data_IF_527848040698
#
_entry.id   IF_527848040698
#
_cell.length_a   1.000
_cell.length_b   1.000
_cell.length_c   1.000
_cell.angle_alpha   90.00
_cell.angle_beta   90.00
_cell.angle_gamma   90.00
#
_symmetry.space_group_name_H-M   'P 1'
#
loop_
_entity.id
_entity.type
_entity.pdbx_description
1 polymer ?
#
# COMPACT_ATOMS: atom_id res chain seq x y z
N UNK A 1 21.17 65.80 -24.34
CA UNK A 1 21.61 64.30 -23.51
C UNK A 1 21.00 63.81 -22.73
N UNK A 2 20.67 62.55 -22.79
CA UNK A 2 19.70 61.57 -22.58
C UNK A 2 20.01 61.55 -21.25
N UNK A 3 19.18 61.18 -19.88
CA UNK A 3 19.22 61.08 -18.61
C UNK A 3 18.80 59.36 -19.05
N UNK A 4 19.16 58.47 -18.47
CA UNK A 4 19.13 56.89 -18.54
C UNK A 4 18.70 56.44 -17.44
N UNK A 5 17.31 56.75 -17.44
CA UNK A 5 16.87 55.44 -16.07
C UNK A 5 17.04 53.92 -16.02
N UNK A 6 18.26 53.40 -15.19
CA UNK A 6 18.31 52.10 -14.82
C UNK A 6 17.24 51.76 -14.27
N UNK A 7 15.95 51.31 -14.99
CA UNK A 7 15.00 50.47 -13.99
C UNK A 7 15.69 48.71 -13.74
N UNK A 8 16.23 48.94 -12.50
CA UNK A 8 16.55 47.15 -11.68
C UNK A 8 15.30 46.63 -11.75
N UNK A 9 15.16 45.57 -12.56
CA UNK A 9 14.45 44.94 -12.64
C UNK A 9 14.66 43.39 -11.74
N UNK A 10 13.87 43.92 -10.52
CA UNK A 10 14.47 42.73 -9.16
C UNK A 10 14.16 41.38 -9.70
N UNK A 11 14.43 40.52 -10.31
CA UNK A 11 13.82 38.80 -10.42
C UNK A 11 13.36 38.08 -9.40
N UNK A 12 12.47 38.25 -8.85
CA UNK A 12 12.03 37.60 -7.40
C UNK A 12 11.98 36.24 -8.19
N UNK A 13 13.15 35.60 -8.24
CA UNK A 13 12.79 33.83 -8.36
C UNK A 13 11.78 33.34 -7.08
N UNK A 14 11.01 32.82 -7.79
CA UNK A 14 9.76 32.34 -6.97
C UNK A 14 10.24 30.90 -6.87
N UNK A 15 10.74 30.70 -5.58
CA UNK A 15 10.97 28.83 -5.13
C UNK A 15 10.08 28.38 -5.35
N UNK A 16 9.13 27.57 -6.30
CA UNK A 16 8.02 26.79 -5.95
C UNK A 16 9.05 25.43 -4.86
N UNK A 17 8.31 25.57 -3.72
CA UNK A 17 8.96 23.88 -2.55
C UNK A 17 7.70 23.41 -3.29
N UNK A 18 8.20 21.97 -4.10
CA UNK A 18 7.13 21.01 -4.21
C UNK A 18 7.11 20.46 -2.92
N UNK A 19 5.82 20.30 -2.51
CA UNK A 19 5.61 19.59 -1.81
C UNK A 19 6.33 18.72 -1.20
N UNK A 20 7.05 18.13 -0.37
CA UNK A 20 7.86 17.00 0.34
C UNK A 20 6.60 15.65 0.05
N UNK A 21 6.72 14.92 -1.01
CA UNK A 21 5.49 13.81 -1.02
C UNK A 21 6.55 12.99 0.38
N UNK A 22 5.48 12.18 1.78
CA UNK A 22 5.64 11.25 1.95
C UNK A 22 6.49 10.05 1.83
N UNK A 23 7.67 9.53 2.18
CA UNK A 23 8.37 8.42 1.70
C UNK A 23 8.03 7.36 2.37
N UNK A 24 7.52 6.05 1.88
CA UNK A 24 7.53 4.95 2.63
C UNK A 24 8.32 4.10 1.74
N UNK A 25 9.39 3.98 2.41
CA UNK A 25 10.28 3.06 2.02
C UNK A 25 10.18 1.30 1.98
N UNK A 26 9.75 0.56 1.84
CA UNK A 26 9.40 -0.76 1.33
C UNK A 26 11.20 -1.87 1.67
N UNK A 27 12.15 -1.28 1.31
CA UNK A 27 12.79 -1.65 1.46
C UNK A 27 13.13 -3.50 0.65
N UNK A 28 13.84 -4.53 1.41
CA UNK A 28 13.41 -5.68 1.23
C UNK A 28 11.99 -6.46 1.43
N UNK A 29 10.94 -5.96 1.97
CA UNK A 29 9.85 -6.09 1.90
C UNK A 29 9.09 -5.80 0.45
N UNK A 30 9.62 -5.10 -0.03
CA UNK A 30 8.84 -5.16 -1.35
C UNK A 30 9.32 -6.02 -2.71
N UNK A 31 10.02 -6.66 -2.41
CA UNK A 31 10.21 -8.06 -3.27
C UNK A 31 9.43 -9.10 -3.38
N UNK A 32 8.06 -9.12 -2.25
CA UNK A 32 6.88 -10.08 -1.63
C UNK A 32 5.57 -9.48 -1.64
N UNK A 33 5.41 -10.52 -2.29
CA UNK A 33 3.93 -9.98 -2.77
C UNK A 33 2.61 -10.41 -1.72
N UNK A 34 3.36 -11.42 -0.50
CA UNK A 34 2.85 -11.62 0.69
C UNK A 34 3.93 -11.74 1.54
N UNK A 35 3.78 -10.59 2.47
CA UNK A 35 4.88 -11.22 3.66
C UNK A 35 3.91 -11.50 5.34
N UNK A 36 4.15 -12.01 6.02
CA UNK A 36 3.43 -12.46 7.12
C UNK A 36 3.80 -12.88 8.26
N UNK A 37 3.05 -12.71 9.47
CA UNK A 37 3.64 -12.75 10.75
C UNK A 37 3.81 -14.57 11.39
N UNK A 38 2.95 -14.65 11.38
CA UNK A 38 2.08 -15.76 12.37
C UNK A 38 1.84 -17.14 11.35
N UNK A 39 0.73 -17.32 10.65
CA UNK A 39 0.10 -18.23 9.72
C UNK A 39 -0.63 -17.91 8.54
N UNK A 40 -0.17 -18.37 7.15
CA UNK A 40 -0.91 -18.01 6.24
C UNK A 40 -1.59 -18.93 5.89
N UNK A 41 -2.88 -19.09 5.52
CA UNK A 41 -3.90 -19.90 5.50
C UNK A 41 -4.10 -19.60 3.86
N UNK A 42 -4.74 -21.05 2.93
CA UNK A 42 -5.70 -20.45 1.75
C UNK A 42 -6.67 -21.44 1.96
N UNK A 43 -7.68 -21.26 0.99
CA UNK A 43 -9.14 -21.83 0.54
C UNK A 43 -8.91 -22.15 -1.23
N UNK A 44 -9.18 -23.17 -1.79
CA UNK A 44 -9.25 -23.69 -3.52
C UNK A 44 -7.91 -22.48 -3.59
N UNK A 45 -8.22 -21.96 -5.42
CA UNK A 45 -7.54 -21.53 -6.42
C UNK A 45 -6.69 -20.48 -6.11
N UNK A 46 -6.01 -20.52 -5.64
CA UNK A 46 -5.50 -18.96 -5.43
C UNK A 46 -4.23 -18.54 -6.11
N UNK A 47 -4.01 -17.36 -7.20
CA UNK A 47 -2.63 -17.59 -7.49
C UNK A 47 -1.66 -15.79 -6.69
N UNK A 48 -0.32 -16.70 -6.51
CA UNK A 48 0.51 -15.60 -6.01
C UNK A 48 1.46 -15.15 -6.96
N UNK A 49 2.06 -13.77 -7.51
CA UNK A 49 2.55 -13.28 -8.20
C UNK A 49 3.79 -12.90 -7.52
N UNK A 50 4.69 -13.48 -7.43
CA UNK A 50 6.00 -12.63 -6.48
C UNK A 50 6.02 -13.74 -5.28
N UNK A 51 7.23 -13.11 -4.57
CA UNK A 51 7.77 -13.85 -3.29
C UNK A 51 6.55 -14.08 -2.13
N UNK A 52 6.75 -15.01 -1.23
CA UNK A 52 5.66 -15.44 -0.47
C UNK A 52 6.52 -15.40 0.89
N UNK A 53 6.77 -14.76 1.88
CA UNK A 53 7.13 -14.52 3.23
C UNK A 53 6.54 -14.95 4.17
N UNK A 54 7.14 -15.85 5.06
CA UNK A 54 6.30 -16.01 6.51
C UNK A 54 7.60 -16.32 7.56
N UNK A 55 7.52 -15.37 8.62
CA UNK A 55 8.54 -14.91 9.66
C UNK A 55 7.86 -14.38 11.03
N UNK A 56 8.25 -14.37 11.96
CA UNK A 56 8.39 -15.83 12.40
C UNK A 56 7.59 -16.81 12.72
N UNK A 57 6.51 -16.90 12.77
CA UNK A 57 5.48 -18.16 12.46
C UNK A 57 6.53 -19.02 11.22
N UNK A 58 5.57 -20.26 11.39
CA UNK A 58 6.09 -21.46 10.51
C UNK A 58 5.01 -22.03 9.74
N UNK A 59 3.89 -21.79 9.80
CA UNK A 59 2.83 -22.68 9.22
C UNK A 59 2.59 -21.90 7.54
N UNK A 60 2.18 -22.35 7.10
CA UNK A 60 1.94 -22.06 5.48
C UNK A 60 1.22 -23.45 5.26
N UNK A 61 -0.32 -23.03 5.29
CA UNK A 61 -1.35 -24.40 4.75
C UNK A 61 -1.99 -24.04 3.77
N UNK A 62 -2.25 -25.24 2.54
CA UNK A 62 -2.98 -25.21 1.42
C UNK A 62 -2.17 -24.33 0.38
N UNK A 63 -1.07 -24.75 0.19
CA UNK A 63 -0.17 -24.53 -0.72
C UNK A 63 0.62 -26.08 -0.72
N UNK A 64 0.02 -26.55 -2.27
CA UNK A 64 -0.22 -26.38 -3.47
C UNK A 64 -1.55 -25.82 -4.15
N UNK A 65 -2.55 -26.18 -3.68
CA UNK A 65 -4.07 -25.82 -3.74
C UNK A 65 -4.05 -24.29 -4.45
N UNK A 66 -3.45 -23.41 -3.51
CA UNK A 66 -2.96 -22.19 -3.99
C UNK A 66 -1.44 -22.53 -4.63
N UNK A 67 -0.74 -21.54 -5.90
CA UNK A 67 0.08 -21.62 -6.01
C UNK A 67 0.70 -20.39 -6.00
N UNK A 68 2.10 -20.52 -5.80
CA UNK A 68 3.29 -18.89 -5.97
C UNK A 68 3.72 -19.46 -7.18
N UNK A 69 3.58 -18.23 -8.00
CA UNK A 69 3.96 -17.78 -9.66
C UNK A 69 5.24 -16.98 -9.60
N UNK A 70 5.94 -17.30 -10.41
CA UNK A 70 6.85 -15.61 -10.69
C UNK A 70 7.49 -15.53 -8.97
N UNK A 71 8.22 -16.34 -8.74
CA UNK A 71 8.79 -16.02 -6.67
C UNK A 71 9.02 -17.58 -6.17
N UNK A 72 9.51 -17.33 -4.81
CA UNK A 72 9.72 -18.41 -3.51
C UNK A 72 9.05 -18.12 -3.10
N UNK A 73 8.91 -18.95 -1.88
CA UNK A 73 8.38 -19.09 -0.26
C UNK A 73 9.74 -19.05 0.13
N UNK A 74 9.32 -18.19 0.99
CA UNK A 74 10.41 -18.22 2.33
C UNK A 74 10.21 -18.30 3.34
N UNK A 75 10.38 -19.11 3.81
CA UNK A 75 9.65 -19.40 5.19
C UNK A 75 10.92 -19.49 6.82
N UNK A 76 10.39 -18.80 7.73
CA UNK A 76 11.49 -18.55 8.44
C UNK A 76 13.19 -18.33 8.21
N UNK A 77 13.16 -17.61 6.62
CA UNK A 77 15.11 -17.50 6.57
C UNK A 77 15.33 -15.71 6.99
N UNK A 78 16.61 -15.72 6.24
CA UNK A 78 16.79 -14.69 6.22
C UNK A 78 16.12 -13.17 5.82
N UNK A 79 15.87 -14.11 4.56
CA UNK A 79 15.21 -12.53 3.62
C UNK A 79 13.79 -12.44 4.05
N UNK A 80 12.81 -13.45 4.64
CA UNK A 80 11.44 -13.31 5.44
C UNK A 80 11.33 -12.28 6.81
N UNK A 81 12.62 -12.94 7.37
CA UNK A 81 12.91 -11.73 8.70
C UNK A 81 13.70 -10.73 8.19
N UNK A 82 14.48 -10.32 7.70
CA UNK A 82 14.80 -8.99 7.23
C UNK A 82 13.29 -7.50 6.41
N UNK A 83 12.78 -8.91 5.87
CA UNK A 83 11.54 -7.82 5.30
C UNK A 83 10.96 -7.80 6.19
N UNK A 84 10.41 -8.31 7.61
CA UNK A 84 9.41 -8.09 8.48
C UNK A 84 9.88 -6.93 8.87
N UNK A 85 11.07 -6.76 9.27
CA UNK A 85 11.69 -5.76 10.07
C UNK A 85 11.92 -4.66 9.29
N UNK A 86 11.84 -4.49 7.64
CA UNK A 86 11.55 -3.50 7.25
C UNK A 86 10.16 -3.09 6.88
N UNK A 87 9.38 -4.00 6.89
CA UNK A 87 8.15 -3.82 6.82
C UNK A 87 7.46 -3.09 8.30
N UNK A 88 7.90 -3.17 9.38
CA UNK A 88 7.26 -2.49 10.43
C UNK A 88 8.35 -0.95 10.33
N UNK A 89 9.28 -0.82 9.30
CA UNK A 89 10.20 0.50 9.43
C UNK A 89 8.95 1.24 8.60
N UNK A 90 8.19 0.72 7.21
CA UNK A 90 7.53 1.19 6.27
C UNK A 90 6.09 1.65 6.98
N UNK A 91 5.60 0.16 7.98
CA UNK A 91 4.79 1.09 8.77
C UNK A 91 4.72 2.02 9.01
N UNK A 92 5.41 2.55 10.28
CA UNK A 92 6.01 3.29 11.11
C UNK A 92 6.61 4.70 9.66
N UNK A 93 6.55 5.17 9.32
CA UNK A 93 7.00 5.78 7.92
C UNK A 93 6.06 6.06 7.33
N UNK A 94 4.45 4.96 6.71
CA UNK A 94 3.43 5.56 6.86
C UNK A 94 2.57 6.10 7.98
N UNK A 95 2.60 5.67 8.61
CA UNK A 95 1.93 5.94 9.87
C UNK A 95 2.38 7.87 10.93
N UNK A 96 3.63 7.66 10.13
CA UNK A 96 3.86 8.93 10.71
C UNK A 96 3.96 10.50 9.98
N UNK A 97 3.28 9.61 8.78
CA UNK A 97 3.22 10.76 7.54
C UNK A 97 1.99 11.94 7.56
N UNK A 98 2.55 13.49 7.97
CA UNK A 98 1.86 13.93 7.78
C UNK A 98 0.49 13.99 7.13
N UNK A 99 -0.75 13.98 7.95
CA UNK A 99 -2.14 13.99 7.32
C UNK A 99 -2.69 15.39 6.32
N UNK A 100 -2.60 15.13 4.92
CA UNK A 100 -3.67 16.17 4.15
C UNK A 100 -4.96 16.14 4.29
N UNK A 101 -5.88 15.25 4.83
CA UNK A 101 -7.06 15.16 4.74
C UNK A 101 -7.31 14.29 5.82
N UNK A 102 -8.23 14.69 6.73
CA UNK A 102 -8.99 13.61 7.85
C UNK A 102 -10.50 13.49 6.75
N UNK A 103 -10.67 11.59 7.06
CA UNK A 103 -11.55 11.31 6.35
C UNK A 103 -12.33 10.47 7.30
N UNK A 104 -12.33 10.38 8.27
CA UNK A 104 -12.86 9.65 9.63
C UNK A 104 -14.60 9.70 8.85
N UNK A 105 -14.90 8.46 9.35
CA UNK A 105 -16.12 8.39 9.11
C UNK A 105 -17.11 8.63 7.52
N UNK A 106 -16.13 8.66 6.85
CA UNK A 106 -16.47 9.08 4.79
C UNK A 106 -16.29 7.67 4.36
N UNK A 107 -17.66 7.48 3.94
CA UNK A 107 -17.44 6.08 2.76
C UNK A 107 -16.18 6.47 1.50
N UNK A 108 -15.25 5.67 1.47
CA UNK A 108 -14.50 5.81 0.34
C UNK A 108 -15.00 6.03 -1.14
N UNK A 109 -15.94 5.03 -1.22
CA UNK A 109 -16.68 4.96 -2.65
C UNK A 109 -17.24 6.27 -2.84
N UNK A 110 -16.96 6.21 -4.45
CA UNK A 110 -17.27 7.96 -5.08
C UNK A 110 -16.31 8.91 -4.65
N UNK A 111 -15.38 8.28 -4.18
CA UNK A 111 -14.42 9.66 -3.82
C UNK A 111 -13.17 9.37 -5.21
N UNK A 112 -13.12 11.17 -5.81
CA UNK A 112 -11.92 10.54 -6.41
C UNK A 112 -10.92 11.58 -5.67
N UNK A 113 -9.85 10.58 -5.43
CA UNK A 113 -8.69 11.49 -4.51
C UNK A 113 -6.95 11.89 -5.80
N UNK A 114 -6.40 12.65 -5.27
CA UNK A 114 -5.44 13.08 -5.68
C UNK A 114 -3.97 12.60 -4.55
N UNK A 115 -3.07 12.55 -4.94
CA UNK A 115 -1.93 12.10 -4.52
C UNK A 115 -2.15 13.06 -3.03
N UNK A 116 -1.89 11.88 -1.90
CA UNK A 116 -1.96 12.65 -0.32
C UNK A 116 -1.77 11.64 0.75
N UNK A 117 -2.25 12.02 1.82
CA UNK A 117 -2.35 11.45 2.94
C UNK A 117 -3.29 11.37 4.07
N UNK A 118 -3.96 10.77 3.72
CA UNK A 118 -6.22 10.48 4.23
C UNK A 118 -5.92 9.50 5.45
N UNK A 119 -6.12 10.18 6.40
CA UNK A 119 -6.31 9.98 8.00
C UNK A 119 -7.84 9.44 7.97
N UNK A 120 -8.22 8.34 8.82
CA UNK A 120 -9.30 7.79 10.01
C UNK A 120 -8.97 7.66 11.30
N UNK A 121 -9.46 8.21 12.50
CA UNK A 121 -9.46 8.32 13.25
C UNK A 121 -10.14 6.98 13.86
N UNK A 122 -10.87 6.34 12.90
CA UNK A 122 -11.91 5.29 12.69
C UNK A 122 -11.04 4.29 12.13
N UNK A 123 -12.12 3.27 12.06
CA UNK A 123 -11.97 2.32 10.58
C UNK A 123 -12.30 2.96 8.76
N UNK A 124 -11.36 2.57 7.85
CA UNK A 124 -11.66 3.13 6.60
C UNK A 124 -12.64 1.85 5.80
N UNK A 125 -13.60 2.64 5.31
CA UNK A 125 -13.97 1.65 4.99
C UNK A 125 -14.54 2.17 2.88
N UNK A 126 -14.88 0.80 2.13
CA UNK A 126 -15.44 0.75 1.13
C UNK A 126 -16.81 0.01 0.99
N UNK A 127 -18.01 0.84 1.16
CA UNK A 127 -19.58 -0.39 1.52
C UNK A 127 -20.06 -0.81 -0.15
N UNK A 128 -19.77 -0.24 -1.35
CA UNK A 128 -19.63 -0.98 -2.49
C UNK A 128 -19.23 0.10 -3.80
N UNK A 129 -19.25 -0.56 -4.75
CA UNK A 129 -18.33 0.82 -5.83
C UNK A 129 -17.12 1.00 -5.41
N UNK A 130 -16.90 2.25 -6.42
CA UNK A 130 -15.37 2.71 -6.58
C UNK A 130 -15.20 3.47 -5.67
N UNK A 131 -13.46 3.96 -5.56
CA UNK A 131 -12.71 4.36 -4.93
C UNK A 131 -11.85 4.93 -6.10
N UNK A 132 -11.57 6.01 -6.34
CA UNK A 132 -10.68 6.03 -7.85
C UNK A 132 -9.48 7.44 -7.54
N UNK A 133 -8.55 6.37 -7.48
CA UNK A 133 -6.79 7.53 -7.26
C UNK A 133 -6.69 7.89 -8.77
N UNK A 134 -6.23 9.35 -8.57
CA UNK A 134 -6.32 9.73 -10.00
C UNK A 134 -4.63 10.88 -9.68
N UNK A 135 -3.95 10.73 -10.55
CA UNK A 135 -2.60 11.36 -10.69
C UNK A 135 -1.62 10.71 -10.18
N UNK A 136 -0.42 10.99 -10.79
CA UNK A 136 0.60 10.65 -10.11
C UNK A 136 1.46 11.36 -9.19
N UNK A 137 1.65 10.25 -8.35
CA UNK A 137 1.78 10.60 -6.96
C UNK A 137 1.49 9.38 -5.75
N UNK A 138 2.02 10.11 -4.52
CA UNK A 138 1.93 8.79 -3.49
C UNK A 138 0.53 9.04 -2.36
N UNK A 139 0.38 7.52 -2.49
CA UNK A 139 -1.59 7.91 -1.56
C UNK A 139 -1.30 7.40 -0.32
N UNK A 140 -1.06 7.82 1.00
CA UNK A 140 -1.19 6.89 1.79
C UNK A 140 -2.19 6.97 2.71
N UNK A 141 -3.17 5.74 2.96
CA UNK A 141 -4.54 5.86 3.67
C UNK A 141 -3.90 4.92 5.55
N UNK A 142 -4.23 6.01 6.45
CA UNK A 142 -3.72 5.67 7.52
C UNK A 142 -5.11 5.39 8.70
N UNK A 143 -5.44 4.10 9.01
CA UNK A 143 -6.82 4.29 10.08
C UNK A 143 -5.85 3.44 11.19
N UNK A 144 -6.45 4.06 12.39
CA UNK A 144 -6.11 3.73 13.70
C UNK A 144 -6.75 2.25 14.02
N UNK A 145 -7.59 1.81 13.51
CA UNK A 145 -8.42 0.51 13.30
C UNK A 145 -8.76 -0.23 11.98
N UNK A 146 -9.54 -0.80 11.38
CA UNK A 146 -9.45 -1.48 10.49
C UNK A 146 -10.03 -1.23 9.12
N UNK A 147 -9.18 -1.96 7.80
CA UNK A 147 -9.95 -1.88 6.59
C UNK A 147 -10.77 -2.59 6.12
N UNK A 148 -11.91 -2.24 5.65
CA UNK A 148 -13.15 -3.14 5.36
C UNK A 148 -13.36 -2.83 3.75
N UNK A 149 -13.73 -3.34 3.53
CA UNK A 149 -14.02 -3.30 1.80
C UNK A 149 -15.57 -4.26 2.10
N UNK A 150 -16.80 -3.80 1.34
CA UNK A 150 -17.89 -5.05 1.35
C UNK A 150 -17.39 -5.73 -0.17
N UNK A 151 -18.26 -6.26 -0.75
CA UNK A 151 -18.55 -7.46 -2.03
C UNK A 151 -18.46 -6.66 -3.17
N UNK A 152 -17.20 -6.78 -4.02
CA UNK A 152 -17.18 -6.42 -5.63
C UNK A 152 -16.70 -4.41 -5.23
N UNK A 153 -16.51 -3.82 -4.14
CA UNK A 153 -15.74 -2.85 -4.28
C UNK A 153 -14.38 -2.97 -4.93
N UNK A 154 -14.47 -1.68 -5.74
CA UNK A 154 -13.27 -1.49 -6.66
C UNK A 154 -11.93 -0.09 -6.24
N UNK A 155 -10.95 -0.39 -6.04
CA UNK A 155 -9.62 0.67 -5.85
C UNK A 155 -9.26 0.58 -7.65
N UNK A 156 -9.72 2.34 -8.22
CA UNK A 156 -9.32 2.41 -9.71
C UNK A 156 -8.12 3.16 -9.52
N UNK A 157 -6.91 2.88 -10.44
CA UNK A 157 -6.26 3.96 -11.00
C UNK A 157 -6.42 4.54 -11.70
N UNK A 158 -6.12 6.22 -11.93
CA UNK A 158 -5.95 6.98 -13.22
C UNK A 158 -5.30 7.70 -13.63
N UNK A 159 -4.69 8.35 -14.69
CA UNK A 159 -3.95 9.79 -15.27
C UNK A 159 -2.66 9.42 -14.26
N UNK A 160 -1.53 8.32 -14.18
CA UNK A 160 -0.82 7.91 -14.02
C UNK A 160 -0.54 7.20 -12.46
N UNK A 161 -1.35 7.32 -11.51
CA UNK A 161 -1.76 6.55 -10.48
C UNK A 161 -0.83 5.01 -10.61
N UNK A 162 -0.13 4.57 -9.73
CA UNK A 162 0.77 3.36 -9.91
C UNK A 162 0.11 2.60 -8.49
N UNK A 163 0.08 1.19 -8.39
CA UNK A 163 -0.39 0.32 -7.18
C UNK A 163 0.98 0.33 -6.29
N UNK A 164 2.07 0.44 -6.83
CA UNK A 164 3.18 0.39 -5.92
C UNK A 164 3.10 1.91 -5.29
N UNK A 165 2.81 2.81 -5.73
CA UNK A 165 2.70 4.05 -5.04
C UNK A 165 1.26 4.39 -3.74
N UNK A 166 0.65 3.52 -3.57
CA UNK A 166 -0.44 3.01 -2.82
C UNK A 166 -0.07 2.50 -1.66
N UNK A 167 -0.23 2.98 -0.60
CA UNK A 167 0.18 2.61 0.53
C UNK A 167 -1.52 2.88 2.08
N UNK A 168 -1.69 1.57 2.49
CA UNK A 168 -2.61 1.44 2.85
C UNK A 168 -1.97 1.18 4.34
N UNK A 169 -1.70 1.57 5.77
CA UNK A 169 -1.31 1.91 6.89
C UNK A 169 -2.86 1.16 7.74
N UNK A 170 -2.74 0.01 8.53
CA UNK A 170 -3.51 -0.15 9.25
C UNK A 170 -3.57 -0.59 10.51
N UNK A 171 -4.55 0.28 11.64
CA UNK A 171 -3.90 -0.04 13.01
C UNK A 171 -4.26 -1.28 13.58
N UNK A 172 -5.59 -2.39 13.26
CA UNK A 172 -5.32 -3.40 13.27
C UNK A 172 -5.63 -4.60 11.98
N UNK A 173 -6.91 -4.69 11.61
CA UNK A 173 -6.81 -5.76 10.75
C UNK A 173 -7.53 -4.79 9.30
N UNK A 174 -7.29 -5.83 8.33
CA UNK A 174 -7.93 -5.71 6.84
C UNK A 174 -8.73 -6.82 6.44
N UNK A 175 -9.98 -6.64 6.03
CA UNK A 175 -10.73 -7.86 5.63
C UNK A 175 -11.01 -6.79 3.97
N UNK A 176 -11.07 -7.80 3.11
CA UNK A 176 -11.76 -7.85 1.93
C UNK A 176 -12.92 -8.16 1.27
N UNK A 177 -13.77 -7.96 0.95
CA UNK A 177 -15.12 -8.44 0.20
C UNK A 177 -14.80 -9.33 -0.49
N UNK A 178 -15.70 -10.29 -0.75
CA UNK A 178 -15.77 -11.09 -1.95
C UNK A 178 -15.82 -10.21 -2.98
N UNK A 179 -14.90 -10.85 -4.12
CA UNK A 179 -14.97 -10.39 -5.63
C UNK A 179 -14.67 -8.62 -5.59
N UNK A 180 -13.63 -7.77 -4.69
CA UNK A 180 -13.21 -6.54 -4.42
C UNK A 180 -11.79 -6.61 -5.39
N UNK A 181 -11.79 -5.80 -5.96
CA UNK A 181 -10.74 -5.77 -6.95
C UNK A 181 -9.65 -4.53 -5.87
N UNK A 182 -8.14 -4.46 -5.33
CA UNK A 182 -7.60 -3.83 -4.79
C UNK A 182 -6.53 -3.35 -4.94
N UNK A 183 -6.04 -1.84 -5.22
CA UNK A 183 -4.93 -1.58 -5.32
C UNK A 183 -4.37 -1.48 -4.30
N UNK A 184 -2.48 -1.57 -4.63
CA UNK A 184 -1.63 -0.76 -3.65
C UNK A 184 -1.05 -1.79 -2.57
N UNK A 185 -0.48 -1.53 -1.69
CA UNK A 185 0.33 -2.34 -0.39
C UNK A 185 -0.26 -2.25 1.36
N UNK A 186 -1.38 -2.77 1.46
CA UNK A 186 -1.78 -3.11 2.59
C UNK A 186 -0.77 -3.74 3.93
N UNK A 187 -0.25 -2.79 4.87
CA UNK A 187 0.39 -3.16 5.98
C UNK A 187 -0.59 -3.16 7.10
N UNK A 188 -1.06 -4.06 7.44
CA UNK A 188 -1.51 -4.18 9.13
C UNK A 188 -1.04 -4.91 10.11
N UNK A 189 -0.95 -4.32 11.00
CA UNK A 189 -0.53 -4.90 12.52
C UNK A 189 -1.48 -6.33 12.69
N UNK A 190 -2.28 -6.80 12.82
CA UNK A 190 -3.34 -7.80 13.04
C UNK A 190 -3.20 -8.29 11.38
N UNK A 191 -4.49 -9.11 11.33
CA UNK A 191 -4.80 -10.01 9.98
C UNK A 191 -4.88 -9.46 9.20
N UNK A 192 -4.90 -10.24 8.15
CA UNK A 192 -5.54 -9.78 6.66
C UNK A 192 -6.09 -10.95 6.07
N UNK A 193 -7.82 -10.51 5.66
CA UNK A 193 -8.54 -11.86 5.27
C UNK A 193 -9.32 -11.25 3.37
N UNK A 194 -8.76 -12.24 3.04
CA UNK A 194 -9.42 -11.71 1.68
C UNK A 194 -10.57 -12.86 1.23
N UNK A 195 -12.17 -12.82 1.20
CA UNK A 195 -12.84 -13.32 0.84
C UNK A 195 -12.99 -13.80 -0.98
N UNK A 196 -13.87 -14.63 -0.60
CA UNK A 196 -13.91 -15.28 -2.44
C UNK A 196 -13.69 -14.57 -3.59
N UNK A 197 -12.39 -14.74 -4.12
CA UNK A 197 -12.33 -14.19 -5.47
C UNK A 197 -12.08 -12.40 -5.12
N UNK A 198 -11.47 -12.09 -4.43
CA UNK A 198 -11.09 -10.81 -3.97
C UNK A 198 -9.76 -10.83 -4.27
N UNK A 199 -9.41 -9.62 -4.96
CA UNK A 199 -7.76 -9.62 -5.54
C UNK A 199 -6.94 -8.27 -5.53
N UNK A 200 -6.02 -8.55 -5.79
CA UNK A 200 -5.30 -7.35 -5.36
C UNK A 200 -4.12 -6.86 -6.38
N UNK A 201 -3.80 -5.97 -6.73
CA UNK A 201 -2.66 -5.37 -7.54
C UNK A 201 -1.69 -4.80 -6.59
N UNK A 202 -0.55 -5.41 -6.40
CA UNK A 202 0.94 -4.92 -5.79
C UNK A 202 1.04 -5.78 -4.60
N UNK A 203 0.72 -5.91 -3.22
CA UNK A 203 1.40 -6.77 -2.09
C UNK A 203 0.49 -6.05 -0.77
N UNK A 204 0.31 -7.32 0.41
CA UNK A 204 -0.08 -7.43 1.28
C UNK A 204 0.83 -7.96 2.43
N UNK A 205 0.79 -7.34 3.58
CA UNK A 205 1.91 -7.10 4.73
C UNK A 205 0.83 -7.59 6.04
N UNK A 206 1.29 -8.28 6.64
CA UNK A 206 0.80 -8.41 8.15
C UNK A 206 1.92 -8.87 9.41
N UNK A 207 1.82 -7.68 9.77
CA UNK A 207 3.21 -7.73 11.07
C UNK A 207 3.05 -8.69 12.07
N UNK A 208 2.06 -8.69 13.03
CA UNK A 208 1.92 -9.67 14.04
C UNK A 208 0.99 -11.05 13.99
N UNK A 209 0.35 -10.91 12.61
CA UNK A 209 -1.00 -12.13 12.84
C UNK A 209 -0.82 -12.73 11.17
N UNK A 210 -1.85 -13.17 10.80
CA UNK A 210 -2.35 -13.94 10.27
C UNK A 210 -2.35 -13.36 8.64
N UNK A 211 -2.52 -14.20 7.58
CA UNK A 211 -2.90 -13.83 6.32
C UNK A 211 -3.81 -14.75 5.66
N UNK A 212 -5.27 -14.59 5.24
CA UNK A 212 -6.54 -16.05 5.14
C UNK A 212 -6.93 -15.38 3.66
N UNK A 213 -6.78 -16.74 2.80
CA UNK A 213 -6.86 -16.25 1.20
C UNK A 213 -7.92 -16.82 0.63
N UNK A 214 -8.76 -17.28 -0.03
CA UNK A 214 -10.13 -18.05 -0.41
C UNK A 214 -10.17 -17.53 -2.13
N UNK A 215 -9.47 -18.42 -3.16
CA UNK A 215 -9.36 -18.29 -4.37
C UNK A 215 -9.13 -17.38 -5.07
N UNK A 216 -8.19 -16.37 -4.82
CA UNK A 216 -7.72 -14.77 -4.86
C UNK A 216 -6.60 -14.78 -5.72
N UNK A 217 -6.20 -13.66 -6.63
CA UNK A 217 -5.14 -13.24 -7.36
C UNK A 217 -4.85 -12.07 -6.58
N UNK A 218 -3.14 -12.61 -6.31
CA UNK A 218 -2.45 -11.15 -5.97
C UNK A 218 -1.34 -11.28 -6.70
N UNK A 219 -0.71 -9.91 -7.22
CA UNK A 219 0.05 -10.07 -8.12
C UNK A 219 0.61 -8.51 -7.69
N UNK A 220 2.25 -8.75 -7.52
CA UNK A 220 3.12 -7.45 -6.80
C UNK A 220 3.55 -6.96 -8.27
N UNK A 221 3.26 -5.82 -8.36
CA UNK A 221 3.88 -5.06 -9.04
C UNK A 221 5.27 -4.05 -9.00
N UNK A 222 5.26 -3.17 -9.70
CA UNK A 222 6.53 -2.25 -9.51
C UNK A 222 6.59 -1.72 -8.61
N UNK A 223 7.82 -1.45 -7.90
CA UNK A 223 6.98 -0.45 -6.30
C UNK A 223 7.09 0.92 -6.77
N UNK A 224 7.08 1.52 -5.58
CA UNK A 224 7.06 3.17 -6.34
C UNK A 224 8.74 4.36 -6.31
N UNK A 225 8.84 4.26 -7.42
CA UNK A 225 10.17 5.13 -8.20
C UNK A 225 9.95 6.40 -7.21
N UNK A 226 9.25 7.34 -6.68
CA UNK A 226 9.20 8.50 -6.78
C UNK A 226 9.80 8.11 -5.12
N UNK A 227 10.28 7.26 -4.75
CA UNK A 227 10.89 7.54 -3.11
C UNK A 227 12.18 7.68 -3.35
N UNK A 228 12.60 6.97 -4.60
CA UNK A 228 14.25 6.48 -4.99
C UNK A 228 14.78 8.16 -5.30
N UNK A 229 13.97 8.77 -6.01
CA UNK A 229 14.67 9.74 -6.56
C UNK A 229 15.35 10.95 -5.51
N UNK A 230 14.31 11.45 -4.13
CA UNK A 230 15.38 11.83 -3.08
C UNK A 230 16.36 11.27 -2.29
N UNK A 231 16.80 9.96 -2.80
CA UNK A 231 18.34 9.60 -2.37
C UNK A 231 19.60 10.28 -3.46
N UNK A 232 19.37 10.88 -4.49
CA UNK A 232 20.13 11.25 -5.50
C UNK A 232 20.40 12.55 -5.64
N UNK A 233 19.75 13.16 -4.74
CA UNK A 233 19.83 14.75 -4.87
C UNK A 233 20.14 15.68 -3.65
N UNK A 234 21.49 14.54 -2.93
CA UNK A 234 22.21 15.15 -1.94
C UNK A 234 23.73 14.96 -1.93
#
# INVERSE_FOLDING_TARGET
>A
MNAFLIFCCILFSVSYSTPLHPCVQLASAKSFALLVGITMTNAGATVVRGNLGLSPGTSVTAFPSGIVSSGTQHVVDTNASQAQADLVAAYNQAFLAAKTQDLSGVNLCALVLHPGVYKFDSSAFLTSGNLTLTGGGVYIFQTSSTLITFGNSNVLLKRGAKPGCVFWQVGSSATLGSGTNFQGNIMATTSITFNSGANLKDSTYAINAAITLIGNHITRQAGCTLCERCRHQL
#
